data_IF_549042807484
#
_entry.id   IF_549042807484
#
_cell.length_a   1.000
_cell.length_b   1.000
_cell.length_c   1.000
_cell.angle_alpha   90.00
_cell.angle_beta   90.00
_cell.angle_gamma   90.00
#
_symmetry.space_group_name_H-M   'P 1'
#
loop_
_entity.id
_entity.type
_entity.pdbx_description
1 polymer ?
#
# COMPACT_ATOMS: atom_id res chain seq x y z
N UNK A 1 -39.66 68.84 -26.56
CA UNK A 1 -37.83 69.00 -26.53
C UNK A 1 -37.57 67.86 -25.26
N UNK A 2 -37.51 67.01 -25.64
CA UNK A 2 -37.25 65.91 -24.53
C UNK A 2 -35.79 65.22 -24.67
N UNK A 3 -35.01 65.61 -24.04
CA UNK A 3 -33.46 64.55 -24.20
C UNK A 3 -33.56 63.60 -23.10
N UNK A 4 -33.42 62.32 -23.44
CA UNK A 4 -33.20 61.33 -23.01
C UNK A 4 -31.56 60.65 -22.31
N UNK A 5 -31.23 60.36 -21.19
CA UNK A 5 -30.13 60.23 -20.82
C UNK A 5 -29.32 59.00 -21.32
N UNK A 6 -28.37 58.71 -21.82
CA UNK A 6 -27.89 57.69 -22.14
C UNK A 6 -27.48 56.52 -20.81
N UNK A 7 -28.09 55.37 -20.83
CA UNK A 7 -27.39 54.69 -19.67
C UNK A 7 -26.32 54.30 -20.10
N UNK A 8 -25.04 54.32 -19.04
CA UNK A 8 -23.52 53.46 -19.33
C UNK A 8 -23.83 52.05 -18.17
N UNK A 9 -23.96 51.39 -19.00
CA UNK A 9 -23.61 49.79 -18.54
C UNK A 9 -22.13 49.47 -18.43
N UNK A 10 -22.02 49.80 -17.26
CA UNK A 10 -20.70 48.84 -16.96
C UNK A 10 -20.76 47.63 -16.98
N UNK A 11 -19.63 46.99 -17.81
CA UNK A 11 -19.54 45.48 -17.91
C UNK A 11 -18.50 45.29 -16.50
N UNK A 12 -18.75 43.97 -15.82
CA UNK A 12 -18.02 43.63 -14.83
C UNK A 12 -17.37 42.73 -15.23
N UNK A 13 -15.98 42.50 -15.79
CA UNK A 13 -15.06 41.55 -15.85
C UNK A 13 -14.89 40.81 -14.42
N UNK A 14 -15.46 39.41 -15.68
CA UNK A 14 -14.78 38.08 -14.40
C UNK A 14 -13.52 38.53 -13.49
N UNK A 15 -13.72 38.48 -12.23
CA UNK A 15 -12.54 38.45 -11.33
C UNK A 15 -11.48 36.71 -11.61
N UNK A 16 -10.01 37.24 -11.86
CA UNK A 16 -9.46 35.97 -12.32
C UNK A 16 -9.46 35.31 -11.29
N UNK A 17 -9.31 34.08 -11.37
CA UNK A 17 -9.27 32.96 -10.39
C UNK A 17 -8.24 33.02 -9.34
N UNK A 18 -8.22 33.41 -8.05
CA UNK A 18 -6.77 33.34 -7.23
C UNK A 18 -5.99 32.14 -7.04
N UNK A 19 -4.85 32.37 -6.72
CA UNK A 19 -3.98 30.70 -7.04
C UNK A 19 -4.41 30.08 -5.75
N UNK A 20 -4.69 28.74 -5.60
CA UNK A 20 -5.30 27.98 -4.17
C UNK A 20 -3.63 28.00 -3.05
N UNK A 21 -4.25 28.45 -1.93
CA UNK A 21 -3.50 28.43 -1.07
C UNK A 21 -2.48 26.96 -0.66
N UNK A 22 -1.86 26.99 -0.63
CA UNK A 22 -1.22 25.58 -1.04
C UNK A 22 -1.18 25.38 0.67
N UNK A 23 -2.12 23.61 0.51
CA UNK A 23 -2.63 23.85 1.89
C UNK A 23 -1.14 22.94 2.90
N UNK A 24 -1.27 23.15 4.09
CA UNK A 24 -0.15 22.37 4.80
C UNK A 24 -0.39 20.90 4.98
N UNK A 25 1.30 20.75 4.47
CA UNK A 25 1.43 19.18 4.79
C UNK A 25 0.93 18.71 5.98
N UNK A 26 0.21 17.43 6.11
CA UNK A 26 0.00 17.19 7.38
C UNK A 26 1.01 16.92 8.22
N UNK A 27 0.95 16.77 9.37
CA UNK A 27 2.44 16.65 10.62
C UNK A 27 2.65 15.23 10.12
N UNK A 28 4.29 14.96 10.36
CA UNK A 28 4.66 13.29 9.70
C UNK A 28 4.58 12.40 10.72
N UNK A 29 3.63 12.46 11.67
CA UNK A 29 2.71 12.05 12.82
C UNK A 29 1.24 10.95 12.05
N UNK A 30 1.16 12.02 11.51
CA UNK A 30 -0.39 11.88 10.82
C UNK A 30 -0.27 10.58 9.36
N UNK A 31 1.08 11.05 8.45
CA UNK A 31 1.08 10.59 7.93
C UNK A 31 1.15 8.74 7.70
N UNK A 32 0.06 8.10 6.82
CA UNK A 32 0.23 6.32 6.87
C UNK A 32 0.99 6.07 6.35
N UNK A 33 2.26 6.74 5.46
CA UNK A 33 3.59 6.31 4.55
C UNK A 33 4.28 7.26 4.92
N UNK A 34 5.75 6.75 5.43
CA UNK A 34 6.81 8.03 5.30
C UNK A 34 7.63 7.52 4.80
N UNK A 35 8.41 8.47 3.73
CA UNK A 35 9.15 8.53 3.09
C UNK A 35 10.61 9.22 3.47
N UNK A 36 11.90 8.62 3.32
CA UNK A 36 13.16 9.51 3.15
C UNK A 36 14.00 9.06 2.27
N UNK A 37 15.13 9.37 1.83
CA UNK A 37 16.35 9.15 1.31
C UNK A 37 17.57 9.39 1.91
N UNK A 38 18.22 8.27 1.94
CA UNK A 38 19.34 8.17 2.57
C UNK A 38 20.62 7.65 2.19
N UNK A 39 21.60 8.29 1.61
CA UNK A 39 22.89 8.10 1.24
C UNK A 39 22.20 6.73 -0.36
N UNK A 40 21.21 7.64 -1.02
CA UNK A 40 20.78 6.89 -2.35
C UNK A 40 20.01 6.01 -2.30
N UNK A 41 19.78 5.40 -0.94
CA UNK A 41 18.80 4.14 -0.63
C UNK A 41 17.34 5.25 -0.31
N UNK A 42 15.93 4.74 -0.64
CA UNK A 42 14.95 5.41 -0.57
C UNK A 42 14.14 4.23 0.40
N UNK A 43 13.53 4.90 2.02
CA UNK A 43 12.89 4.02 2.87
C UNK A 43 11.58 4.59 2.88
N UNK A 44 10.75 3.60 2.77
CA UNK A 44 9.51 3.77 2.95
C UNK A 44 9.01 2.96 3.49
N UNK A 45 8.22 3.52 4.74
CA UNK A 45 7.73 3.02 6.23
C UNK A 45 6.17 3.13 6.31
N UNK A 46 5.62 1.78 5.88
CA UNK A 46 4.27 1.95 6.36
C UNK A 46 3.74 2.42 7.46
N UNK A 47 3.20 3.17 8.44
CA UNK A 47 3.30 4.23 9.55
C UNK A 47 1.79 3.84 10.12
N UNK A 48 0.92 3.13 10.27
CA UNK A 48 -0.35 2.40 10.87
C UNK A 48 0.26 1.04 12.03
N UNK A 49 0.84 1.67 13.45
CA UNK A 49 1.31 0.44 14.25
C UNK A 49 0.11 0.05 14.78
N UNK A 50 -0.68 0.77 15.17
CA UNK A 50 -1.73 0.79 15.99
C UNK A 50 -2.71 -0.32 15.11
N UNK A 51 -2.82 -0.51 13.63
CA UNK A 51 -3.65 -1.46 12.90
C UNK A 51 -2.83 -2.82 12.09
N UNK A 52 -1.43 -2.77 12.74
CA UNK A 52 -0.13 -3.73 12.73
C UNK A 52 0.09 -3.24 11.14
N UNK A 53 0.05 -1.81 10.47
CA UNK A 53 0.75 -1.47 9.45
C UNK A 53 -0.32 -1.66 8.14
N UNK A 54 -1.99 -2.41 8.45
CA UNK A 54 -2.89 -2.61 7.75
C UNK A 54 -3.05 -1.71 6.57
N UNK A 55 -3.22 -1.96 5.34
CA UNK A 55 -3.25 -1.30 4.12
C UNK A 55 -4.63 -0.49 3.58
N UNK A 56 -4.84 0.77 4.14
CA UNK A 56 -5.93 0.93 3.69
C UNK A 56 -5.51 1.50 1.85
N UNK A 57 -6.94 1.95 1.69
CA UNK A 57 -6.81 2.14 0.38
C UNK A 57 -5.96 3.64 0.05
N UNK A 58 -6.06 4.71 0.91
CA UNK A 58 -4.70 5.98 0.88
C UNK A 58 -3.55 5.38 0.92
N UNK A 59 -3.13 4.57 1.73
CA UNK A 59 -1.79 4.02 1.33
C UNK A 59 -1.26 3.19 -0.32
N UNK A 60 -1.82 2.24 -0.21
CA UNK A 60 -2.09 1.53 -1.83
C UNK A 60 -1.77 2.45 -2.54
N UNK A 61 -2.25 3.52 -2.92
CA UNK A 61 -2.44 4.84 -4.15
C UNK A 61 -1.11 5.51 -3.46
N UNK A 62 -1.02 6.05 -2.43
CA UNK A 62 0.39 6.70 -1.88
C UNK A 62 1.85 6.16 -2.10
N UNK A 63 1.91 4.73 -2.13
CA UNK A 63 3.15 3.73 -2.29
C UNK A 63 3.09 3.49 -3.46
N UNK A 64 2.10 3.40 -4.99
CA UNK A 64 2.07 3.20 -5.98
C UNK A 64 2.63 4.65 -6.55
N UNK A 65 2.38 5.74 -6.05
CA UNK A 65 2.80 6.88 -6.59
C UNK A 65 4.41 7.38 -6.34
N UNK A 66 5.07 7.07 -4.84
CA UNK A 66 6.03 6.86 -4.25
C UNK A 66 6.91 6.55 -5.64
N UNK A 67 6.49 4.73 -5.69
CA UNK A 67 7.29 3.87 -6.59
C UNK A 67 7.65 4.46 -7.73
N UNK A 68 6.93 5.22 -8.10
CA UNK A 68 6.70 5.58 -9.70
C UNK A 68 7.82 6.91 -9.52
N UNK A 69 7.87 7.79 -8.55
CA UNK A 69 9.22 9.14 -8.43
C UNK A 69 10.50 8.33 -7.71
N UNK A 70 10.31 7.13 -6.86
CA UNK A 70 11.90 6.50 -6.87
C UNK A 70 12.20 5.70 -8.12
N UNK A 71 11.54 4.82 -8.75
CA UNK A 71 11.51 4.62 -10.33
C UNK A 71 12.58 5.47 -11.31
N UNK A 72 11.79 6.75 -11.48
CA UNK A 72 12.05 7.55 -12.13
C UNK A 72 13.26 8.35 -11.82
N UNK A 73 13.88 8.21 -10.68
CA UNK A 73 15.00 9.32 -10.14
C UNK A 73 16.25 8.78 -10.00
N UNK A 74 16.99 8.70 -10.93
CA UNK A 74 18.35 8.12 -11.48
C UNK A 74 19.34 8.45 -9.87
N UNK A 75 19.23 9.19 -9.23
CA UNK A 75 19.98 9.17 -7.88
C UNK A 75 19.51 8.27 -6.72
N UNK A 76 18.29 7.95 -6.87
CA UNK A 76 17.99 6.30 -5.85
C UNK A 76 18.50 5.53 -6.39
N UNK A 77 18.99 4.38 -5.97
CA UNK A 77 19.68 3.16 -6.07
C UNK A 77 18.85 1.66 -5.91
N UNK A 78 18.35 2.08 -4.62
CA UNK A 78 17.86 1.06 -3.81
C UNK A 78 16.43 1.58 -3.17
N UNK A 79 15.67 0.59 -3.00
CA UNK A 79 14.42 0.63 -2.14
C UNK A 79 14.57 0.27 -0.86
N UNK A 80 14.41 0.45 0.44
CA UNK A 80 13.60 -0.80 1.56
C UNK A 80 12.44 0.10 2.39
N UNK A 81 11.49 -1.27 2.09
CA UNK A 81 10.39 -1.27 2.61
C UNK A 81 10.20 -2.07 4.84
N UNK A 82 9.86 -1.08 5.01
CA UNK A 82 9.81 -1.37 6.83
C UNK A 82 8.34 -1.05 7.24
N UNK A 83 7.87 -1.64 8.24
CA UNK A 83 7.05 -1.22 9.12
C UNK A 83 7.13 -0.20 10.02
N UNK A 84 6.27 0.72 10.52
CA UNK A 84 6.81 1.63 11.90
C UNK A 84 6.16 0.38 12.83
N UNK A 85 6.83 0.85 14.28
CA UNK A 85 6.71 -0.04 15.53
C UNK A 85 7.02 -1.39 15.45
N UNK A 86 6.84 -2.04 16.94
CA UNK A 86 7.66 -3.49 16.71
C UNK A 86 6.77 -4.44 17.04
N UNK A 87 5.50 -4.57 15.86
CA UNK A 87 4.35 -5.49 15.86
C UNK A 87 4.11 -6.00 14.49
N UNK A 88 4.93 -5.14 13.84
CA UNK A 88 4.81 -5.96 12.49
C UNK A 88 4.94 -5.13 11.34
N UNK A 89 5.77 -6.08 10.06
CA UNK A 89 5.80 -5.34 8.77
C UNK A 89 4.71 -4.72 8.00
N UNK A 90 3.55 -5.57 8.14
CA UNK A 90 2.10 -5.62 7.49
C UNK A 90 1.07 -6.65 7.38
N UNK A 91 0.01 -6.39 8.08
CA UNK A 91 -1.22 -7.23 8.09
C UNK A 91 -1.96 -7.54 6.58
N UNK A 92 -1.81 -6.89 6.09
CA UNK A 92 -2.85 -7.16 4.73
C UNK A 92 -3.45 -5.63 4.55
N UNK A 93 -4.29 -5.91 3.64
CA UNK A 93 -5.44 -4.81 3.77
C UNK A 93 -6.32 -4.57 4.72
N UNK A 94 -6.81 -3.79 5.19
CA UNK A 94 -7.70 -3.36 6.42
C UNK A 94 -9.16 -3.69 5.60
N UNK A 95 -8.99 -4.77 6.11
CA UNK A 95 -10.73 -5.58 5.63
C UNK A 95 -11.62 -5.16 6.67
N UNK A 96 -11.37 -4.23 7.68
CA UNK A 96 -12.47 -3.63 8.22
C UNK A 96 -12.87 -2.62 7.41
N UNK A 97 -12.34 -1.82 7.07
CA UNK A 97 -12.60 -0.18 6.12
C UNK A 97 -13.40 -1.12 5.06
N UNK A 98 -12.33 -2.38 4.02
CA UNK A 98 -13.00 -2.73 2.79
C UNK A 98 -14.64 -3.44 3.39
N UNK A 99 -15.18 -4.21 4.47
CA UNK A 99 -16.35 -5.02 4.84
C UNK A 99 -16.97 -3.51 4.66
N UNK A 100 -16.67 -1.94 5.37
CA UNK A 100 -17.41 -1.22 5.38
C UNK A 100 -17.70 -0.26 3.82
N UNK A 101 -17.23 -0.07 3.64
CA UNK A 101 -17.08 0.07 2.06
C UNK A 101 -17.99 -0.76 1.24
N UNK A 102 -17.76 -2.12 1.37
CA UNK A 102 -19.04 -3.43 0.65
C UNK A 102 -20.56 -2.74 1.34
N UNK A 103 -20.26 -2.72 2.33
CA UNK A 103 -22.04 -2.96 3.11
C UNK A 103 -22.52 -1.56 2.50
N UNK A 104 -22.02 -0.14 2.15
CA UNK A 104 -22.21 1.22 1.64
C UNK A 104 -22.65 0.71 0.35
N UNK A 105 -21.48 0.30 -0.70
CA UNK A 105 -21.99 -0.04 -1.80
C UNK A 105 -23.80 -1.32 -1.89
N UNK A 106 -23.64 -1.98 -1.08
CA UNK A 106 -25.11 -2.66 -1.22
C UNK A 106 -25.97 -1.90 -0.92
N UNK A 107 -25.78 -0.42 -0.64
CA UNK A 107 -26.93 0.77 -0.05
C UNK A 107 -26.98 1.43 -1.66
N UNK A 108 -25.88 2.22 -1.81
CA UNK A 108 -25.51 3.36 -3.05
C UNK A 108 -24.94 2.60 -4.30
N UNK A 109 -24.79 1.48 -4.52
CA UNK A 109 -24.09 1.40 -5.97
C UNK A 109 -22.78 1.21 -5.93
N UNK A 110 -22.26 2.08 -4.82
CA UNK A 110 -20.48 2.23 -5.55
C UNK A 110 -19.42 1.41 -5.17
N UNK A 111 -18.38 1.60 -6.27
CA UNK A 111 -17.73 0.33 -6.39
C UNK A 111 -16.19 0.13 -5.91
N UNK A 112 -16.35 1.25 -4.33
CA UNK A 112 -14.91 1.39 -3.54
C UNK A 112 -14.08 0.00 -3.32
N UNK A 113 -14.71 -1.19 -2.70
CA UNK A 113 -14.13 -2.23 -2.06
C UNK A 113 -13.33 -2.85 -3.45
N UNK A 114 -13.71 -2.81 -4.48
CA UNK A 114 -13.35 -3.85 -5.76
C UNK A 114 -12.12 -2.81 -6.16
N UNK A 115 -12.37 -1.28 -6.35
CA UNK A 115 -11.18 -0.78 -6.45
C UNK A 115 -9.79 -0.56 -5.65
N UNK A 116 -9.72 -0.85 -4.31
CA UNK A 116 -8.93 -0.83 -3.47
C UNK A 116 -8.08 -2.41 -3.75
N UNK A 117 -8.74 -3.59 -4.52
CA UNK A 117 -8.61 -4.82 -4.68
C UNK A 117 -7.12 -4.55 -6.37
N UNK A 118 -8.10 -3.95 -7.16
CA UNK A 118 -7.73 -3.26 -8.76
C UNK A 118 -6.51 -2.16 -8.27
N UNK A 119 -6.30 -1.38 -7.01
CA UNK A 119 -5.14 -0.53 -7.12
C UNK A 119 -3.93 -1.49 -6.31
N UNK A 120 -4.21 -2.31 -5.35
CA UNK A 120 -3.63 -3.78 -4.80
C UNK A 120 -2.82 -3.73 -5.67
N UNK A 121 -3.50 -4.84 -6.68
CA UNK A 121 -2.64 -5.29 -7.15
C UNK A 121 -1.76 -5.04 -8.51
N UNK A 122 -2.30 -3.53 -8.73
CA UNK A 122 -1.19 -2.98 -9.30
C UNK A 122 -0.14 -2.28 -8.85
N UNK A 123 -0.05 -2.10 -7.49
CA UNK A 123 1.20 -2.11 -6.88
C UNK A 123 1.85 -3.03 -6.71
N UNK A 124 1.32 -4.34 -6.67
CA UNK A 124 1.98 -5.61 -6.36
C UNK A 124 2.82 -5.83 -7.71
N UNK A 125 2.17 -5.68 -8.60
CA UNK A 125 2.79 -5.57 -10.31
C UNK A 125 3.83 -5.03 -10.47
N UNK A 126 3.98 -3.74 -10.02
CA UNK A 126 4.84 -2.44 -9.91
C UNK A 126 6.06 -2.83 -9.29
N UNK A 127 5.91 -3.47 -7.79
CA UNK A 127 6.51 -3.91 -6.64
C UNK A 127 7.30 -5.00 -7.82
N UNK A 128 6.58 -6.24 -7.81
CA UNK A 128 7.34 -7.40 -8.34
C UNK A 128 8.16 -6.99 -10.00
N UNK A 129 7.49 -5.86 -11.11
CA UNK A 129 8.66 -5.95 -12.08
C UNK A 129 9.33 -4.40 -11.83
N UNK A 130 9.71 -3.99 -10.46
CA UNK A 130 10.40 -2.87 -10.34
C UNK A 130 11.97 -2.97 -10.68
N UNK A 131 12.43 -2.09 -11.01
CA UNK A 131 13.71 -1.63 -12.08
C UNK A 131 14.77 -1.60 -10.89
N UNK A 132 14.61 -1.47 -9.66
CA UNK A 132 15.72 -0.97 -8.61
C UNK A 132 15.90 -2.32 -7.67
N UNK A 133 16.71 -2.80 -7.08
CA UNK A 133 16.71 -3.46 -6.11
C UNK A 133 15.79 -2.64 -4.48
N UNK A 134 14.84 -3.86 -4.23
CA UNK A 134 14.17 -4.09 -3.07
C UNK A 134 14.15 -4.70 -1.54
N UNK A 135 14.74 -4.32 -0.84
CA UNK A 135 15.09 -5.17 0.82
C UNK A 135 13.87 -4.66 1.17
N UNK A 136 12.92 -5.68 2.19
CA UNK A 136 12.13 -5.86 2.77
C UNK A 136 12.38 -6.46 4.51
N UNK A 137 11.97 -5.21 5.11
CA UNK A 137 12.42 -6.02 6.77
C UNK A 137 11.09 -6.37 7.22
N UNK A 138 11.09 -7.66 7.26
CA UNK A 138 9.75 -8.35 7.77
C UNK A 138 9.79 -8.81 9.12
N UNK A 139 10.16 -7.50 10.31
CA UNK A 139 9.68 -7.51 11.87
C UNK A 139 8.51 -7.51 11.64
N UNK A 140 8.02 -9.08 12.96
CA UNK A 140 6.51 -9.32 13.37
C UNK A 140 5.39 -9.54 12.17
N UNK A 141 4.50 -9.51 12.34
CA UNK A 141 3.67 -9.54 11.49
C UNK A 141 3.50 -9.01 10.14
N UNK A 142 3.51 -10.16 9.14
CA UNK A 142 3.57 -9.92 7.55
C UNK A 142 2.51 -11.34 6.95
N UNK A 143 1.40 -10.10 6.69
CA UNK A 143 0.35 -11.63 6.25
C UNK A 143 -0.55 -10.75 4.51
N UNK A 144 -1.22 -11.64 4.45
CA UNK A 144 -1.81 -11.16 3.10
C UNK A 144 -0.89 -10.15 2.35
N UNK A 145 -1.96 -9.20 1.66
CA UNK A 145 -1.12 -7.89 1.18
C UNK A 145 0.22 -7.41 1.52
N UNK A 146 0.94 -8.03 2.68
CA UNK A 146 1.63 -7.52 3.64
C UNK A 146 3.05 -8.34 3.17
N UNK A 147 2.22 -10.13 2.52
CA UNK A 147 3.04 -10.77 1.89
C UNK A 147 3.85 -10.09 0.55
N UNK A 148 2.29 -9.62 -0.52
CA UNK A 148 2.47 -9.45 -1.54
C UNK A 148 3.58 -8.39 -1.96
N UNK A 149 3.69 -7.02 -0.42
CA UNK A 149 5.06 -6.55 -0.60
C UNK A 149 6.36 -7.00 -0.68
N UNK A 150 6.02 -8.04 0.48
CA UNK A 150 7.02 -8.55 1.14
C UNK A 150 7.72 -9.41 0.03
N UNK A 151 7.06 -10.08 -0.52
CA UNK A 151 7.93 -11.36 -1.68
C UNK A 151 8.22 -10.58 -2.90
N UNK A 152 7.63 -9.26 -3.28
CA UNK A 152 7.42 -8.20 -4.51
C UNK A 152 9.54 -8.13 -4.43
N UNK A 153 10.36 -8.27 -2.97
CA UNK A 153 11.61 -7.66 -2.50
C UNK A 153 12.77 -8.89 -3.14
N UNK A 154 13.79 -7.88 -3.37
CA UNK A 154 15.18 -9.14 -3.78
C UNK A 154 15.62 -9.42 -2.57
N UNK A 155 15.73 -9.05 -1.82
CA UNK A 155 16.26 -9.33 -0.35
C UNK A 155 15.04 -9.32 0.84
N UNK A 156 14.85 -10.59 1.61
CA UNK A 156 13.84 -10.36 2.78
C UNK A 156 14.69 -10.84 3.99
N UNK A 157 14.49 -9.37 5.20
CA UNK A 157 14.95 -9.79 6.56
C UNK A 157 13.90 -10.56 6.93
N UNK A 158 14.16 -11.60 7.62
CA UNK A 158 13.04 -12.11 8.27
C UNK A 158 14.25 -11.72 9.88
N UNK A 159 13.37 -11.59 11.49
CA UNK A 159 13.83 -11.81 12.69
C UNK A 159 13.52 -12.83 13.35
N UNK A 160 13.61 -12.69 14.84
CA UNK A 160 12.58 -13.70 15.40
C UNK A 160 11.40 -13.63 16.21
N UNK A 161 10.91 -12.45 15.67
CA UNK A 161 9.60 -11.55 15.91
C UNK A 161 8.74 -11.90 14.65
N UNK A 162 9.20 -12.31 13.61
CA UNK A 162 8.50 -12.40 12.23
C UNK A 162 7.38 -13.61 12.19
N UNK A 163 6.52 -13.59 11.81
CA UNK A 163 5.25 -14.19 11.78
C UNK A 163 4.56 -13.98 10.39
N UNK A 164 4.28 -15.19 9.57
CA UNK A 164 4.42 -14.99 7.90
C UNK A 164 2.55 -16.02 7.71
N UNK A 165 1.55 -15.39 7.33
CA UNK A 165 0.72 -16.14 7.15
C UNK A 165 -0.29 -15.39 5.36
N UNK A 166 -0.75 -16.34 4.63
CA UNK A 166 -1.92 -16.36 3.87
C UNK A 166 -2.88 -16.29 4.40
N UNK A 167 -3.19 -15.64 5.36
CA UNK A 167 -4.75 -16.21 6.27
C UNK A 167 -6.01 -15.74 5.62
N UNK A 168 -6.35 -15.43 4.00
CA UNK A 168 -7.04 -15.37 3.18
C UNK A 168 -8.23 -16.34 3.43
N UNK A 169 -8.09 -17.80 3.21
CA UNK A 169 -9.40 -18.90 3.38
C UNK A 169 -9.65 -18.61 4.99
N UNK A 170 -9.50 -18.26 5.72
CA UNK A 170 -9.90 -17.80 7.13
C UNK A 170 -11.34 -16.90 6.80
N UNK A 171 -11.50 -15.78 6.23
CA UNK A 171 -12.08 -15.08 5.73
C UNK A 171 -12.98 -15.07 4.63
N UNK A 172 -12.83 -16.11 3.99
CA UNK A 172 -13.55 -16.82 2.34
C UNK A 172 -13.07 -16.32 1.16
N UNK A 173 -11.96 -15.62 1.59
CA UNK A 173 -11.34 -15.36 0.40
C UNK A 173 -10.24 -16.32 -0.25
N UNK A 174 -9.62 -16.40 -1.30
CA UNK A 174 -8.30 -17.22 -1.40
C UNK A 174 -6.99 -16.45 -1.38
N UNK A 175 -6.02 -16.84 -1.47
CA UNK A 175 -4.69 -16.33 -1.37
C UNK A 175 -4.41 -15.80 -2.42
N UNK A 176 -4.33 -14.65 -2.60
CA UNK A 176 -4.55 -13.54 -3.65
C UNK A 176 -2.50 -12.83 -4.08
N UNK A 177 -2.63 -11.47 -4.49
CA UNK A 177 -1.72 -11.19 -4.07
C UNK A 177 0.03 -10.93 -5.15
N UNK A 178 0.04 -12.18 -5.58
CA UNK A 178 1.03 -13.05 -6.13
C UNK A 178 1.10 -14.39 -5.56
N UNK A 179 0.33 -14.59 -4.32
CA UNK A 179 0.92 -16.28 -3.45
C UNK A 179 0.48 -17.18 -4.10
N UNK A 180 0.62 -17.56 -5.66
CA UNK A 180 0.56 -18.47 -6.60
C UNK A 180 2.14 -18.78 -7.27
N UNK A 181 2.45 -17.47 -7.38
CA UNK A 181 3.80 -17.31 -7.66
C UNK A 181 4.71 -17.63 -6.42
N UNK A 182 5.13 -17.18 -5.22
CA UNK A 182 5.65 -17.14 -4.46
C UNK A 182 5.70 -18.39 -3.30
N UNK A 183 4.43 -18.99 -3.50
CA UNK A 183 4.01 -20.09 -2.42
C UNK A 183 4.54 -21.41 -3.37
N UNK A 184 4.03 -21.40 -5.02
CA UNK A 184 5.26 -22.53 -5.75
C UNK A 184 6.35 -23.19 -5.27
N UNK A 185 7.27 -21.81 -4.59
CA UNK A 185 8.64 -21.51 -4.65
C UNK A 185 8.91 -22.69 -3.51
N UNK A 186 7.81 -22.96 -2.50
CA UNK A 186 8.09 -23.99 -1.34
C UNK A 186 8.34 -25.33 -1.80
N UNK A 187 8.24 -26.26 -0.98
CA UNK A 187 8.02 -27.92 -1.48
C UNK A 187 6.71 -27.97 -1.34
N UNK A 188 5.96 -28.35 -2.40
CA UNK A 188 4.62 -28.54 -2.69
C UNK A 188 3.58 -29.05 -2.00
N UNK A 189 4.08 -29.86 -0.46
CA UNK A 189 3.36 -30.08 1.25
C UNK A 189 3.09 -28.80 1.55
N UNK A 190 3.89 -27.82 1.58
CA UNK A 190 3.79 -26.71 2.48
C UNK A 190 2.85 -25.80 1.51
N UNK A 191 3.38 -25.78 0.34
CA UNK A 191 2.45 -24.85 -0.44
C UNK A 191 1.31 -24.65 -0.21
N UNK A 192 0.55 -25.72 -0.49
CA UNK A 192 -0.74 -25.93 -0.03
C UNK A 192 -0.77 -26.21 1.27
N UNK A 193 -0.11 -27.02 2.19
CA UNK A 193 -0.45 -26.70 3.72
C UNK A 193 -0.81 -25.08 3.58
N UNK A 194 -0.07 -24.46 4.10
CA UNK A 194 -0.08 -22.74 3.99
C UNK A 194 -0.77 -22.04 3.06
N UNK A 195 -1.31 -22.41 1.98
CA UNK A 195 -2.09 -21.46 1.10
C UNK A 195 -3.71 -21.88 1.58
N UNK A 196 -3.97 -23.22 1.63
CA UNK A 196 -5.12 -23.29 1.85
C UNK A 196 -5.72 -23.55 3.61
N UNK A 197 -4.86 -23.75 4.57
CA UNK A 197 -5.06 -23.49 5.98
C UNK A 197 -5.29 -22.23 6.75
N UNK A 198 -4.16 -20.91 5.79
CA UNK A 198 -3.84 -19.90 6.48
C UNK A 198 -2.75 -20.13 7.61
N UNK A 199 -2.14 -21.18 7.65
CA UNK A 199 -1.12 -21.50 8.80
C UNK A 199 -0.09 -20.37 8.74
N UNK A 200 0.15 -19.84 10.41
CA UNK A 200 1.17 -19.05 10.31
C UNK A 200 2.65 -19.56 10.48
N UNK A 201 3.71 -19.31 9.91
CA UNK A 201 4.98 -19.80 9.84
C UNK A 201 5.70 -18.78 10.69
N UNK A 202 6.85 -18.83 11.42
CA UNK A 202 7.74 -18.49 11.90
C UNK A 202 8.95 -17.40 11.33
N UNK A 203 9.62 -16.67 11.31
CA UNK A 203 10.78 -16.32 10.26
C UNK A 203 11.73 -17.73 10.51
N UNK A 204 11.87 -18.80 11.03
CA UNK A 204 13.08 -19.70 10.66
C UNK A 204 12.29 -20.78 9.68
N UNK A 205 10.62 -20.76 9.66
CA UNK A 205 10.23 -21.94 8.87
C UNK A 205 9.60 -20.99 7.58
N UNK A 206 10.25 -19.41 7.62
CA UNK A 206 10.14 -18.90 6.49
C UNK A 206 11.06 -18.84 5.49
N UNK A 207 12.32 -19.06 6.03
CA UNK A 207 13.75 -19.25 5.35
C UNK A 207 13.56 -20.45 5.13
N UNK A 208 13.36 -21.27 5.85
CA UNK A 208 13.67 -23.09 5.74
C UNK A 208 12.62 -22.96 4.50
N UNK A 209 11.35 -22.97 3.98
CA UNK A 209 10.33 -22.81 3.17
C UNK A 209 11.06 -21.88 1.70
N UNK A 210 12.07 -21.34 1.96
CA UNK A 210 12.44 -19.98 0.87
C UNK A 210 11.25 -18.83 0.65
N UNK A 211 10.81 -18.51 1.66
CA UNK A 211 9.67 -17.14 1.58
C UNK A 211 10.13 -16.27 2.05
#
# INVERSE_FOLDING_TARGET
>A
MNATPASVQAALEPAAPQPATPQPAAPEAEKEVLFRVVNRVAIVTLNRPAALNALSHAMVRELAGLLENVRADDAIVALVLEGAGPKGFCAGGDVRALYQLAREQARDGANGWQQFFVDEYRLDYLLHTFCKPIVALLDGVTMGGGMGLGQAAALRIATSRTKIAMPETRIGLLPDVGATHFLAKMPVEMELYVGLTGAMLTGADAVHCRL
#
